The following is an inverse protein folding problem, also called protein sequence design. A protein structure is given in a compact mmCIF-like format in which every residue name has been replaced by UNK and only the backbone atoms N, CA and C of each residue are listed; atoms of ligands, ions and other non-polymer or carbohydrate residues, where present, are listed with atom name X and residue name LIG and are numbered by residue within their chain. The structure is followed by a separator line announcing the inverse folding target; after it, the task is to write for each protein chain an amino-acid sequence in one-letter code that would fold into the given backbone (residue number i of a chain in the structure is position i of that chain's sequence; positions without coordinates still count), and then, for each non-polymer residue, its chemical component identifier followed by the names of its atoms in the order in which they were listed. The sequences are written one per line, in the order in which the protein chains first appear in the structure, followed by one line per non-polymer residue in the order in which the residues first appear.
data_IF_627549774824
#
_entry.id   IF_627549774824
#
_cell.length_a   1.000
_cell.length_b   1.000
_cell.length_c   1.000
_cell.angle_alpha   90.00
_cell.angle_beta   90.00
_cell.angle_gamma   90.00
#
_symmetry.space_group_name_H-M   'P 1'
#
loop_
_entity.id
_entity.type
_entity.pdbx_description
1 polymer ?
#
# COMPACT_ATOMS: atom_id res chain seq x y z
N UNK A 1 -30.22 -47.50 55.59
CA UNK A 1 -29.46 -46.81 54.72
C UNK A 1 -29.94 -45.39 55.04
N UNK A 2 -28.69 -44.29 55.32
CA UNK A 2 -28.69 -43.22 55.71
C UNK A 2 -28.30 -42.72 57.11
N UNK A 3 -26.91 -42.75 56.89
CA UNK A 3 -26.03 -42.17 57.56
C UNK A 3 -25.99 -40.49 57.09
N UNK A 4 -26.15 -39.43 58.21
CA UNK A 4 -26.08 -38.01 58.24
C UNK A 4 -25.73 -37.95 58.90
N UNK A 5 -23.93 -36.92 59.20
CA UNK A 5 -23.08 -36.17 59.55
C UNK A 5 -21.94 -35.69 58.99
N UNK A 6 -22.31 -34.22 59.50
CA UNK A 6 -20.74 -33.01 60.00
C UNK A 6 -20.30 -32.84 58.37
N UNK A 7 -19.78 -31.84 58.04
CA UNK A 7 -20.14 -30.44 58.74
C UNK A 7 -18.40 -29.87 58.41
N UNK A 8 -18.32 -28.43 58.69
CA UNK A 8 -17.39 -27.47 58.49
C UNK A 8 -16.77 -27.18 57.07
N UNK A 9 -17.40 -26.30 56.76
CA UNK A 9 -16.47 -25.02 55.76
C UNK A 9 -14.85 -24.94 56.06
N UNK A 10 -14.25 -25.02 55.25
CA UNK A 10 -12.67 -24.70 55.66
C UNK A 10 -12.10 -23.42 54.52
N UNK A 11 -12.27 -22.28 54.90
CA UNK A 11 -11.69 -21.38 53.79
C UNK A 11 -10.26 -21.44 53.24
N UNK A 12 -9.64 -22.56 51.74
CA UNK A 12 -8.62 -22.45 51.46
C UNK A 12 -8.34 -21.40 50.41
N UNK A 13 -7.73 -20.55 50.92
CA UNK A 13 -6.93 -19.48 49.98
C UNK A 13 -5.88 -20.33 49.22
N UNK A 14 -5.97 -20.00 48.01
CA UNK A 14 -5.01 -20.86 46.97
C UNK A 14 -4.47 -19.87 46.11
N UNK A 15 -3.04 -19.21 46.57
CA UNK A 15 -2.31 -18.53 45.85
C UNK A 15 -2.03 -19.09 44.65
N UNK A 16 -2.60 -18.74 43.41
CA UNK A 16 -2.04 -18.97 42.01
C UNK A 16 -0.97 -18.36 41.44
N UNK A 17 0.56 -19.46 41.65
CA UNK A 17 2.12 -18.77 40.91
C UNK A 17 1.29 -18.47 39.76
N UNK A 18 1.98 -17.16 39.31
CA UNK A 18 2.29 -16.94 37.93
C UNK A 18 3.20 -17.16 37.29
N UNK A 19 3.04 -18.63 36.95
CA UNK A 19 4.06 -19.53 36.06
C UNK A 19 4.53 -18.38 34.48
N UNK A 20 5.37 -17.89 34.16
CA UNK A 20 5.75 -17.43 33.25
C UNK A 20 6.07 -18.38 32.09
N UNK A 21 5.64 -18.53 31.16
CA UNK A 21 6.02 -19.91 30.41
C UNK A 21 6.73 -18.71 29.09
N UNK A 22 8.21 -19.23 29.27
CA UNK A 22 9.18 -19.52 28.24
C UNK A 22 8.64 -19.93 26.70
N UNK A 23 8.83 -19.02 25.65
CA UNK A 23 8.61 -19.43 24.25
C UNK A 23 9.23 -20.54 24.01
N UNK A 24 8.38 -21.32 23.26
CA UNK A 24 8.85 -22.53 22.36
C UNK A 24 9.83 -22.64 21.45
N UNK A 25 10.76 -23.43 21.13
CA UNK A 25 11.54 -23.21 20.23
C UNK A 25 11.20 -23.32 18.58
N UNK A 26 11.05 -22.42 17.76
CA UNK A 26 10.79 -22.53 16.81
C UNK A 26 11.22 -23.40 15.85
N UNK A 27 10.45 -24.22 15.10
CA UNK A 27 11.04 -25.12 14.13
C UNK A 27 11.90 -25.12 13.17
N UNK A 28 13.20 -25.47 13.33
CA UNK A 28 13.76 -25.38 12.01
C UNK A 28 13.89 -26.57 10.41
N UNK A 29 13.77 -25.41 10.03
CA UNK A 29 13.84 -26.20 8.28
C UNK A 29 15.41 -26.64 7.86
N UNK A 30 16.05 -27.70 7.22
CA UNK A 30 17.11 -27.60 7.03
C UNK A 30 16.84 -28.02 5.71
N UNK A 31 17.44 -27.14 4.58
CA UNK A 31 17.46 -27.15 2.84
C UNK A 31 18.67 -28.47 2.84
N UNK A 32 18.75 -29.19 2.72
CA UNK A 32 19.64 -30.86 1.82
C UNK A 32 19.65 -30.20 0.55
N UNK A 33 21.01 -29.69 -0.13
CA UNK A 33 20.65 -29.07 -1.16
C UNK A 33 21.76 -30.05 -2.09
N UNK A 34 21.51 -30.72 -2.81
CA UNK A 34 22.31 -31.77 -3.52
C UNK A 34 22.59 -31.43 -5.27
N UNK A 35 23.78 -30.98 -5.51
CA UNK A 35 24.29 -30.68 -6.37
C UNK A 35 24.71 -31.54 -7.06
N UNK A 36 24.20 -31.61 -8.07
CA UNK A 36 24.47 -32.97 -9.07
C UNK A 36 25.27 -32.47 -10.83
N UNK A 37 26.79 -32.66 -10.34
CA UNK A 37 27.38 -32.61 -11.37
C UNK A 37 26.64 -33.48 -12.66
N UNK A 38 26.84 -32.83 -13.74
CA UNK A 38 26.93 -33.07 -14.93
C UNK A 38 28.29 -33.28 -15.40
N UNK A 39 28.22 -34.91 -15.86
CA UNK A 39 29.70 -35.36 -16.32
C UNK A 39 30.19 -34.49 -17.44
N UNK A 40 31.49 -33.73 -17.45
CA UNK A 40 32.41 -33.02 -18.54
C UNK A 40 32.90 -34.65 -18.67
N UNK A 41 32.75 -34.40 -20.84
CA UNK A 41 33.17 -35.52 -21.40
C UNK A 41 35.13 -35.32 -21.23
N UNK A 42 35.23 -37.03 -21.41
CA UNK A 42 36.51 -37.21 -21.07
C UNK A 42 37.86 -36.73 -22.10
N UNK A 43 38.75 -36.37 -22.12
CA UNK A 43 39.73 -36.88 -23.32
C UNK A 43 41.22 -37.61 -22.35
N UNK A 44 41.74 -38.80 -23.46
CA UNK A 44 42.48 -39.68 -22.74
C UNK A 44 43.53 -38.75 -22.27
N UNK A 45 44.37 -40.02 -21.04
CA UNK A 45 44.84 -40.19 -20.22
C UNK A 45 46.92 -39.75 -21.12
N UNK A 46 48.03 -40.42 -20.31
CA UNK A 46 48.38 -39.88 -18.96
C UNK A 46 50.00 -39.03 -18.98
N UNK A 47 50.16 -38.16 -18.06
CA UNK A 47 51.41 -38.01 -17.52
C UNK A 47 51.56 -36.68 -16.24
N UNK A 48 52.60 -37.23 -15.39
CA UNK A 48 52.16 -37.20 -13.64
C UNK A 48 52.09 -35.86 -13.12
N UNK A 49 52.07 -36.12 -12.42
CA UNK A 49 52.85 -35.41 -10.58
C UNK A 49 52.80 -33.73 -11.03
N UNK A 50 51.37 -33.40 -10.35
CA UNK A 50 51.30 -31.83 -9.96
C UNK A 50 50.39 -32.08 -8.77
N UNK A 51 51.57 -31.94 -7.64
CA UNK A 51 51.14 -31.72 -5.78
C UNK A 51 51.31 -29.99 -6.13
N UNK A 52 50.13 -29.62 -6.40
CA UNK A 52 49.68 -28.42 -6.48
C UNK A 52 48.94 -28.10 -5.08
N UNK A 53 49.98 -27.42 -3.95
CA UNK A 53 48.88 -27.53 -2.58
C UNK A 53 47.14 -26.78 -3.05
N UNK A 54 46.41 -27.69 -3.00
CA UNK A 54 45.09 -27.76 -2.54
C UNK A 54 44.36 -25.85 -2.11
N UNK A 55 44.01 -25.27 -2.89
CA UNK A 55 43.53 -23.92 -3.06
C UNK A 55 42.85 -23.86 -1.39
N UNK A 56 43.44 -23.64 -0.42
CA UNK A 56 42.66 -23.24 1.00
C UNK A 56 41.49 -22.18 0.89
N UNK A 57 40.16 -22.51 0.93
CA UNK A 57 39.14 -21.99 0.57
C UNK A 57 38.97 -20.72 1.52
N UNK A 58 39.48 -19.31 1.45
CA UNK A 58 39.35 -19.08 2.79
C UNK A 58 37.62 -18.46 2.81
N UNK A 59 37.17 -18.80 3.75
CA UNK A 59 35.66 -18.48 3.70
C UNK A 59 35.58 -16.93 4.49
N UNK A 60 35.04 -16.01 3.37
CA UNK A 60 34.93 -14.75 4.25
C UNK A 60 33.78 -15.59 4.73
N UNK A 61 34.04 -14.47 6.34
CA UNK A 61 32.65 -14.90 7.23
C UNK A 61 31.65 -13.81 7.15
N UNK A 62 30.95 -13.78 6.59
CA UNK A 62 29.57 -12.71 6.29
C UNK A 62 29.36 -12.20 7.64
N UNK A 63 29.75 -10.89 7.84
CA UNK A 63 29.28 -10.05 9.30
C UNK A 63 27.61 -10.26 9.06
N UNK A 64 26.84 -10.75 10.00
CA UNK A 64 25.30 -10.15 10.00
C UNK A 64 24.82 -8.89 9.52
N UNK A 65 24.49 -8.51 8.30
CA UNK A 65 24.20 -6.79 8.15
C UNK A 65 23.37 -6.85 9.36
N UNK A 66 23.46 -5.95 9.90
CA UNK A 66 22.60 -5.60 10.79
C UNK A 66 20.85 -5.39 10.44
N UNK A 67 19.96 -6.16 10.56
CA UNK A 67 18.61 -5.79 10.01
C UNK A 67 17.77 -4.52 10.26
N UNK A 68 17.84 -3.12 9.13
CA UNK A 68 17.57 -2.01 9.68
C UNK A 68 16.45 -2.25 9.10
N UNK A 69 15.37 -2.23 10.41
CA UNK A 69 14.14 -1.95 10.72
C UNK A 69 14.15 -1.22 9.61
N UNK A 70 13.01 -1.20 8.47
CA UNK A 70 12.10 -0.03 7.66
C UNK A 70 11.18 0.52 8.30
N UNK A 71 10.72 1.38 8.92
CA UNK A 71 9.93 1.91 9.37
C UNK A 71 9.24 2.69 8.19
N UNK A 72 7.95 2.30 7.38
CA UNK A 72 7.04 3.10 6.29
C UNK A 72 6.23 3.51 7.41
N UNK A 73 6.45 4.90 7.26
CA UNK A 73 5.74 6.27 7.96
C UNK A 73 4.68 6.45 6.58
N UNK A 74 3.75 6.39 7.20
CA UNK A 74 2.62 6.25 6.15
C UNK A 74 2.45 7.76 5.48
N UNK A 75 2.03 7.93 4.44
CA UNK A 75 1.81 9.64 3.99
C UNK A 75 0.58 10.27 5.26
N UNK A 76 1.08 11.13 5.76
CA UNK A 76 -0.30 11.83 6.42
C UNK A 76 -1.43 11.93 5.17
N UNK A 77 -2.83 11.83 5.40
CA UNK A 77 -3.81 11.59 4.64
C UNK A 77 -3.96 13.48 4.74
N UNK A 78 -4.08 13.28 2.71
CA UNK A 78 -3.90 14.61 2.64
C UNK A 78 -5.47 15.63 2.79
N UNK A 79 -5.75 16.48 3.81
CA UNK A 79 -6.60 17.61 4.35
C UNK A 79 -6.85 17.80 2.80
N UNK A 80 -7.69 17.03 2.64
CA UNK A 80 -8.54 18.07 1.27
C UNK A 80 -9.61 18.70 1.79
N UNK A 81 -9.50 20.20 1.67
CA UNK A 81 -10.70 21.02 1.54
C UNK A 81 -12.22 20.29 1.32
N UNK A 82 -12.74 19.71 1.68
CA UNK A 82 -13.70 19.13 1.15
C UNK A 82 -15.00 19.94 0.14
N UNK A 83 -14.67 21.39 0.50
CA UNK A 83 -15.64 22.36 -0.11
C UNK A 83 -14.50 23.55 -0.70
N UNK A 84 -13.52 22.87 -1.65
CA UNK A 84 -13.17 23.93 -1.88
C UNK A 84 -14.06 24.47 -3.52
N UNK A 85 -14.06 25.92 -3.36
CA UNK A 85 -15.07 26.48 -4.65
C UNK A 85 -14.21 26.80 -5.65
N UNK A 86 -14.68 26.68 -7.04
CA UNK A 86 -14.66 27.13 -8.43
C UNK A 86 -13.57 28.08 -8.63
N UNK A 87 -12.58 28.47 -8.23
CA UNK A 87 -11.49 29.04 -9.27
C UNK A 87 -10.79 28.65 -10.49
N UNK A 88 -11.18 29.56 -11.54
CA UNK A 88 -10.56 29.72 -12.80
C UNK A 88 -9.43 30.15 -12.67
N UNK A 89 -8.27 29.04 -12.89
CA UNK A 89 -6.94 29.75 -13.02
C UNK A 89 -6.39 29.90 -14.11
N UNK A 90 -7.54 29.91 -15.65
CA UNK A 90 -7.18 30.31 -16.71
C UNK A 90 -7.96 28.72 -17.62
N UNK A 91 -7.40 29.17 -19.25
CA UNK A 91 -7.40 27.81 -19.56
C UNK A 91 -5.97 27.12 -20.28
N UNK A 92 -6.28 25.67 -19.50
CA UNK A 92 -4.77 25.06 -19.71
C UNK A 92 -4.85 24.21 -20.73
N UNK A 93 -3.60 23.39 -21.61
CA UNK A 93 -4.25 22.64 -22.32
C UNK A 93 -5.06 21.41 -21.41
N UNK A 94 -5.96 20.75 -22.26
CA UNK A 94 -7.06 19.78 -21.64
C UNK A 94 -8.20 20.02 -20.83
N UNK A 95 -7.92 21.54 -20.79
CA UNK A 95 -9.15 22.41 -19.90
C UNK A 95 -9.72 23.77 -20.77
N UNK A 96 -9.86 23.85 -22.41
CA UNK A 96 -9.79 24.95 -23.09
C UNK A 96 -11.21 25.66 -23.31
N UNK A 97 -12.76 24.53 -22.24
CA UNK A 97 -13.87 24.89 -22.55
C UNK A 97 -14.41 26.31 -21.79
N UNK A 98 -15.29 26.81 -21.95
CA UNK A 98 -15.86 27.69 -21.56
C UNK A 98 -16.92 27.24 -19.90
N UNK A 99 -16.58 27.89 -19.16
CA UNK A 99 -17.57 28.03 -17.81
C UNK A 99 -18.20 28.71 -17.67
N UNK A 100 -19.68 28.52 -17.07
CA UNK A 100 -20.94 29.01 -17.22
C UNK A 100 -21.02 29.51 -15.50
N UNK A 101 -20.94 30.44 -16.06
CA UNK A 101 -21.69 31.81 -14.03
C UNK A 101 -22.73 31.52 -14.16
N UNK A 102 -23.07 32.29 -12.88
CA UNK A 102 -24.50 32.18 -12.58
C UNK A 102 -24.43 33.57 -12.36
N UNK A 103 -25.93 34.23 -11.89
CA UNK A 103 -25.86 35.86 -11.70
C UNK A 103 -25.35 36.44 -10.55
N UNK A 104 -24.40 35.44 -9.85
CA UNK A 104 -23.86 36.09 -8.23
C UNK A 104 -21.95 36.54 -9.12
N UNK A 105 -22.11 35.76 -10.08
CA UNK A 105 -20.90 35.58 -10.40
C UNK A 105 -19.82 33.97 -10.33
N UNK A 106 -20.88 33.52 -9.55
CA UNK A 106 -19.66 32.01 -9.46
C UNK A 106 -20.10 31.09 -10.79
N UNK A 107 -18.50 30.25 -10.54
CA UNK A 107 -18.65 29.07 -11.54
C UNK A 107 -19.64 28.12 -11.12
N UNK A 108 -20.39 27.54 -11.72
CA UNK A 108 -21.61 26.71 -11.72
C UNK A 108 -20.87 25.50 -12.66
N UNK A 109 -20.77 25.69 -13.74
CA UNK A 109 -20.51 24.43 -14.25
C UNK A 109 -19.31 24.87 -15.46
N UNK A 110 -19.29 23.51 -16.11
CA UNK A 110 -18.20 23.69 -17.52
C UNK A 110 -18.66 22.76 -18.37
N UNK A 111 -18.55 23.36 -19.92
CA UNK A 111 -18.40 22.49 -21.43
C UNK A 111 -17.86 21.71 -21.33
N UNK A 112 -17.77 20.70 -21.81
CA UNK A 112 -16.42 19.73 -22.46
C UNK A 112 -16.24 20.13 -24.02
N UNK A 113 -15.16 20.43 -24.46
CA UNK A 113 -14.75 20.50 -25.44
C UNK A 113 -13.97 19.80 -26.09
N UNK A 114 -13.15 19.31 -27.48
CA UNK A 114 -12.67 18.26 -27.85
C UNK A 114 -10.87 18.71 -27.04
N UNK A 115 -10.57 17.51 -26.71
CA UNK A 115 -9.26 17.44 -25.94
C UNK A 115 -8.96 17.76 -24.62
N UNK A 116 -10.55 17.89 -23.85
CA UNK A 116 -10.40 18.16 -22.88
C UNK A 116 -10.35 17.21 -21.84
N UNK A 117 -10.12 17.04 -20.77
CA UNK A 117 -9.78 16.19 -19.68
C UNK A 117 -10.39 16.33 -18.61
N UNK A 118 -11.19 15.28 -17.53
CA UNK A 118 -11.67 15.84 -16.04
C UNK A 118 -10.66 16.10 -15.03
N UNK A 119 -9.65 15.66 -15.49
CA UNK A 119 -8.05 16.08 -14.33
C UNK A 119 -7.78 17.23 -14.80
N UNK A 120 -7.85 17.65 -16.00
CA UNK A 120 -7.52 19.10 -16.14
C UNK A 120 -8.31 20.19 -16.39
N UNK A 121 -9.58 19.68 -16.40
CA UNK A 121 -10.59 20.52 -15.73
C UNK A 121 -10.44 21.06 -14.46
N UNK A 122 -10.10 19.61 -13.24
CA UNK A 122 -10.43 19.92 -12.01
C UNK A 122 -9.16 20.80 -11.51
N UNK A 123 -7.98 20.70 -12.53
CA UNK A 123 -6.89 21.42 -12.28
C UNK A 123 -6.96 22.83 -12.22
N UNK A 124 -8.02 23.28 -13.50
CA UNK A 124 -8.17 24.34 -13.67
C UNK A 124 -8.74 25.25 -12.66
N UNK A 125 -9.71 24.81 -12.24
CA UNK A 125 -10.81 25.15 -11.09
C UNK A 125 -10.47 24.88 -9.66
N UNK A 126 -8.93 24.42 -9.77
CA UNK A 126 -7.99 24.16 -8.22
C UNK A 126 -9.22 23.79 -7.58
N UNK A 127 -9.97 22.37 -7.81
CA UNK A 127 -11.14 21.69 -7.21
C UNK A 127 -10.27 20.33 -6.97
N UNK A 128 -10.14 19.36 -5.79
CA UNK A 128 -9.89 18.14 -5.90
C UNK A 128 -10.56 17.11 -7.03
N UNK A 129 -10.25 16.20 -7.23
CA UNK A 129 -10.77 15.37 -8.07
C UNK A 129 -11.72 14.45 -7.55
N UNK A 130 -11.49 13.91 -6.11
CA UNK A 130 -11.71 13.67 -5.70
C UNK A 130 -13.65 14.12 -5.13
N UNK A 131 -13.34 15.14 -4.86
CA UNK A 131 -14.95 16.31 -4.32
C UNK A 131 -15.28 16.36 -6.06
N UNK A 132 -14.63 16.71 -7.19
CA UNK A 132 -15.60 16.53 -8.58
C UNK A 132 -16.21 15.57 -8.97
N UNK A 133 -15.76 14.53 -8.58
CA UNK A 133 -16.59 13.02 -8.91
C UNK A 133 -17.56 13.44 -8.10
N UNK A 134 -17.50 13.59 -6.53
CA UNK A 134 -18.81 13.43 -5.92
C UNK A 134 -19.80 14.42 -6.31
N UNK A 135 -19.23 15.50 -7.28
CA UNK A 135 -20.27 16.70 -7.77
C UNK A 135 -21.02 15.84 -9.01
N UNK A 136 -20.23 14.84 -9.52
CA UNK A 136 -20.61 14.19 -11.11
C UNK A 136 -20.39 13.18 -11.02
N UNK A 137 -21.37 12.38 -10.40
CA UNK A 137 -21.77 11.16 -10.18
C UNK A 137 -22.04 10.21 -11.65
N UNK A 138 -22.14 11.00 -11.98
CA UNK A 138 -22.48 10.71 -13.84
C UNK A 138 -21.50 10.30 -14.33
N UNK A 139 -19.81 10.58 -14.03
CA UNK A 139 -18.65 10.77 -14.67
C UNK A 139 -18.25 9.00 -13.92
N UNK A 140 -18.30 8.27 -14.74
CA UNK A 140 -17.69 6.43 -14.06
C UNK A 140 -16.38 7.19 -14.48
N UNK A 141 -15.63 5.46 -14.21
CA UNK A 141 -14.23 5.45 -14.55
C UNK A 141 -13.09 6.37 -13.92
N UNK A 142 -13.71 7.40 -12.80
CA UNK A 142 -12.76 8.07 -12.11
C UNK A 142 -12.60 9.19 -12.42
N UNK A 143 -13.10 9.85 -13.35
CA UNK A 143 -13.37 10.76 -14.67
C UNK A 143 -12.42 10.10 -16.25
N UNK A 144 -12.57 8.95 -16.41
CA UNK A 144 -12.44 8.51 -18.02
C UNK A 144 -13.33 8.68 -18.63
N UNK A 145 -14.50 8.66 -18.52
CA UNK A 145 -16.10 8.61 -19.15
C UNK A 145 -16.60 10.11 -19.68
N UNK A 146 -15.41 11.56 -19.71
CA UNK A 146 -16.05 12.40 -20.11
C UNK A 146 -16.45 12.82 -21.39
N UNK A 147 -17.74 13.14 -21.98
CA UNK A 147 -17.60 12.81 -23.64
C UNK A 147 -17.76 14.95 -23.97
N UNK A 148 -17.64 14.94 -24.78
CA UNK A 148 -17.16 16.23 -25.79
C UNK A 148 -18.87 16.94 -25.58
N UNK A 149 -19.62 18.01 -25.27
CA UNK A 149 -20.93 18.44 -24.93
C UNK A 149 -21.06 18.03 -23.81
N UNK A 150 -20.48 17.24 -22.91
CA UNK A 150 -20.69 16.74 -21.71
C UNK A 150 -20.70 18.31 -20.71
N UNK A 151 -22.02 18.22 -19.53
CA UNK A 151 -21.88 19.49 -18.55
C UNK A 151 -21.05 19.03 -17.34
N UNK A 152 -20.21 19.32 -17.17
CA UNK A 152 -19.42 18.93 -15.61
C UNK A 152 -19.83 20.01 -14.08
N UNK A 153 -20.38 19.65 -13.54
CA UNK A 153 -21.17 19.99 -12.00
C UNK A 153 -19.75 20.79 -11.39
N UNK A 154 -19.58 21.86 -11.31
CA UNK A 154 -18.58 22.56 -10.49
C UNK A 154 -18.89 23.10 -9.35
N UNK A 155 -20.43 23.42 -8.62
CA UNK A 155 -20.77 24.13 -7.74
C UNK A 155 -20.84 22.56 -6.41
N UNK A 156 -20.06 23.41 -5.31
CA UNK A 156 -19.59 22.96 -4.71
C UNK A 156 -21.09 23.22 -3.52
N UNK A 157 -21.59 23.93 -3.65
CA UNK A 157 -22.86 23.65 -2.63
C UNK A 157 -23.97 22.68 -2.94
N UNK A 158 -23.29 21.96 -4.35
CA UNK A 158 -24.14 20.46 -4.48
C UNK A 158 -23.46 19.49 -4.02
N UNK A 159 -22.94 19.67 -2.74
CA UNK A 159 -22.25 18.20 -1.43
C UNK A 159 -22.97 18.29 -0.63
N UNK A 160 -24.18 18.94 -0.04
CA UNK A 160 -24.90 19.47 0.85
C UNK A 160 -23.94 20.03 1.88
#
# INVERSE_FOLDING_TARGET
MRRTALGATALIVATILTGCTAPAPAPTVTVTIFATATPTPTPAAPDPTVTAPLPQSTATVYAPVPEATVTFTPNPTPDIPETAIATDTGTVPGATGEPTRNGAGDIVSYTVVQGDTFFDIAQRFAIPVQQLLRMNPKVTGAGEAVYIGSVVNLDASTLG
#
